data_IF_606456868638
#
_entry.id   IF_606456868638
#
_cell.length_a   1.000
_cell.length_b   1.000
_cell.length_c   1.000
_cell.angle_alpha   90.00
_cell.angle_beta   90.00
_cell.angle_gamma   90.00
#
_symmetry.space_group_name_H-M   'P 1'
#
loop_
_entity.id
_entity.type
_entity.pdbx_description
1 polymer ?
#
# COMPACT_ATOMS: atom_id res chain seq x y z
N UNK A 1 -12.39 14.70 5.03
CA UNK A 1 -12.58 14.38 6.23
C UNK A 1 -11.29 13.80 6.62
N UNK A 2 -10.84 15.95 7.16
CA UNK A 2 -9.52 15.68 7.90
C UNK A 2 -10.12 16.08 9.31
N UNK A 3 -10.08 14.78 10.36
CA UNK A 3 -10.02 15.19 11.92
C UNK A 3 -9.10 14.80 12.61
N UNK A 4 -8.20 15.90 12.36
CA UNK A 4 -7.45 16.52 13.47
C UNK A 4 -7.65 16.81 14.54
N UNK A 5 -7.68 16.14 15.46
CA UNK A 5 -8.02 16.14 16.75
C UNK A 5 -7.07 15.33 17.77
N UNK A 6 -6.27 16.83 18.59
CA UNK A 6 -5.01 16.41 19.72
C UNK A 6 -3.82 16.30 18.79
N UNK A 7 -3.29 17.48 18.64
CA UNK A 7 -1.77 17.24 19.17
C UNK A 7 -1.10 16.93 19.85
N UNK A 8 -0.37 15.42 19.93
CA UNK A 8 0.43 15.20 21.53
C UNK A 8 1.65 14.33 20.41
N UNK A 9 2.74 14.92 20.52
CA UNK A 9 4.07 14.53 19.70
C UNK A 9 4.02 12.90 19.84
N UNK A 10 3.90 12.26 21.15
CA UNK A 10 3.67 11.08 21.32
C UNK A 10 3.02 9.94 20.68
N UNK A 11 2.07 10.42 19.95
CA UNK A 11 0.73 10.00 19.48
C UNK A 11 1.10 9.38 17.89
N UNK A 12 1.77 10.35 17.06
CA UNK A 12 2.91 10.09 15.89
C UNK A 12 3.50 9.37 15.79
N UNK A 13 4.65 9.17 16.96
CA UNK A 13 5.77 8.64 17.09
C UNK A 13 5.14 7.19 17.69
N UNK A 14 3.97 6.80 18.37
CA UNK A 14 3.66 5.40 18.57
C UNK A 14 3.29 5.29 17.05
N UNK A 15 2.26 6.13 16.62
CA UNK A 15 2.23 5.40 15.12
C UNK A 15 2.54 4.76 14.21
N UNK A 16 3.98 5.84 14.37
CA UNK A 16 5.29 5.18 12.79
C UNK A 16 5.64 3.97 13.70
N UNK A 17 5.70 3.59 14.74
CA UNK A 17 6.11 1.95 15.49
C UNK A 17 4.98 1.39 15.16
N UNK A 18 3.90 1.32 15.74
CA UNK A 18 3.02 0.36 16.00
C UNK A 18 1.95 0.31 14.14
N UNK A 19 2.72 0.79 13.11
CA UNK A 19 1.88 0.35 11.46
C UNK A 19 3.14 -0.52 11.26
N UNK A 20 4.61 -0.47 11.17
CA UNK A 20 5.29 -1.78 10.59
C UNK A 20 4.99 -2.89 11.61
N UNK A 21 4.84 -2.90 13.03
CA UNK A 21 4.25 -3.72 13.45
C UNK A 21 3.17 -5.08 13.27
N UNK A 22 2.28 -4.07 12.66
CA UNK A 22 1.48 -4.38 12.62
C UNK A 22 1.31 -5.22 11.43
N UNK A 23 2.02 -4.44 9.94
CA UNK A 23 2.42 -4.92 9.19
C UNK A 23 3.38 -6.86 8.67
N UNK A 24 3.98 -6.65 9.64
CA UNK A 24 4.77 -7.76 9.75
C UNK A 24 4.16 -9.18 10.52
N UNK A 25 2.84 -8.77 11.50
CA UNK A 25 2.00 -9.29 12.09
C UNK A 25 1.02 -10.39 10.68
N UNK A 26 0.47 -9.47 9.83
CA UNK A 26 -0.02 -9.43 8.87
C UNK A 26 0.69 -10.55 7.88
N UNK A 27 1.52 -9.73 7.61
CA UNK A 27 2.63 -10.80 6.61
C UNK A 27 2.73 -12.00 7.15
N UNK A 28 3.06 -12.68 8.42
CA UNK A 28 3.28 -14.06 8.84
C UNK A 28 1.90 -14.67 8.81
N UNK A 29 0.92 -13.80 9.08
CA UNK A 29 -0.88 -15.08 8.79
C UNK A 29 -1.55 -14.93 7.47
N UNK A 30 -0.30 -14.13 6.27
CA UNK A 30 -0.68 -14.20 4.78
C UNK A 30 0.19 -15.89 4.60
N UNK A 31 1.53 -15.66 4.74
CA UNK A 31 2.57 -16.33 4.48
C UNK A 31 2.08 -17.79 4.74
N UNK A 32 1.48 -18.08 5.74
CA UNK A 32 0.92 -19.39 6.52
C UNK A 32 -0.01 -19.48 5.99
N UNK A 33 -1.39 -18.62 5.33
CA UNK A 33 -2.42 -19.24 4.46
C UNK A 33 -1.21 -19.15 2.98
N UNK A 34 -0.69 -18.83 2.76
CA UNK A 34 -0.09 -18.81 1.42
C UNK A 34 0.71 -20.24 1.16
N UNK A 35 1.28 -21.03 2.38
CA UNK A 35 1.90 -22.32 2.41
C UNK A 35 0.92 -23.39 2.30
N UNK A 36 -0.88 -23.08 2.62
CA UNK A 36 -1.63 -24.45 2.53
C UNK A 36 -2.85 -24.29 1.38
N UNK A 37 -2.08 -23.37 0.42
CA UNK A 37 -3.17 -23.30 -0.80
C UNK A 37 -2.50 -23.90 -1.94
N UNK A 38 -3.23 -24.69 -2.74
CA UNK A 38 -2.49 -25.43 -3.78
C UNK A 38 -1.59 -24.36 -4.90
N UNK A 39 -0.88 -24.39 -5.38
CA UNK A 39 0.45 -23.49 -6.04
C UNK A 39 0.09 -23.38 -7.48
N UNK A 40 -1.27 -22.60 -7.40
CA UNK A 40 -1.21 -22.21 -8.78
C UNK A 40 -0.78 -20.26 -8.70
N UNK A 41 -0.15 -19.84 -9.56
CA UNK A 41 0.75 -18.43 -10.03
C UNK A 41 -0.99 -17.16 -9.88
N UNK A 42 -2.10 -17.58 -10.17
CA UNK A 42 -2.75 -16.42 -10.21
C UNK A 42 -3.56 -16.79 -8.98
N UNK A 43 -3.54 -17.04 -8.42
CA UNK A 43 -4.57 -17.71 -7.19
C UNK A 43 -3.59 -16.96 -6.02
N UNK A 44 -2.13 -17.48 -6.11
CA UNK A 44 -1.18 -16.59 -5.21
C UNK A 44 -1.16 -15.36 -5.17
N UNK A 45 -1.45 -14.72 -6.57
CA UNK A 45 -1.11 -13.04 -6.83
C UNK A 45 -2.22 -13.15 -6.07
N UNK A 46 -3.30 -13.10 -6.36
CA UNK A 46 -5.13 -12.35 -6.32
C UNK A 46 -4.67 -12.71 -4.55
N UNK A 47 -4.91 -13.44 -3.67
CA UNK A 47 -4.58 -13.61 -2.20
C UNK A 47 -3.16 -12.64 -1.59
N UNK A 48 -1.92 -12.41 -2.68
CA UNK A 48 -1.32 -11.46 -2.30
C UNK A 48 -2.25 -9.84 -2.26
N UNK A 49 -2.43 -9.51 -3.35
CA UNK A 49 -3.56 -8.32 -3.72
C UNK A 49 -4.16 -7.97 -2.80
N UNK A 50 -5.05 -8.90 -2.28
CA UNK A 50 -6.70 -9.17 -1.54
C UNK A 50 -5.91 -8.78 -0.04
N UNK A 51 -4.97 -9.47 0.48
CA UNK A 51 -4.01 -8.79 1.67
C UNK A 51 -3.78 -7.59 1.91
N UNK A 52 -2.63 -7.33 0.69
CA UNK A 52 -2.58 -6.18 0.80
C UNK A 52 -3.91 -5.32 1.12
N UNK A 53 -4.75 -5.20 0.87
CA UNK A 53 -6.06 -4.11 0.66
C UNK A 53 -6.56 -4.81 1.75
N UNK A 54 -6.72 -5.99 2.45
CA UNK A 54 -6.77 -6.44 3.93
C UNK A 54 -6.23 -5.42 5.26
N UNK A 55 -4.61 -5.70 5.10
CA UNK A 55 -3.51 -4.88 5.85
C UNK A 55 -4.17 -3.66 5.93
N UNK A 56 -4.12 -2.78 4.69
CA UNK A 56 -4.13 -1.25 4.48
C UNK A 56 -5.91 -0.88 5.06
N UNK A 57 -6.79 -1.99 5.31
CA UNK A 57 -8.47 -1.74 6.26
C UNK A 57 -7.96 -1.62 7.39
N UNK A 58 -7.63 -3.02 7.85
CA UNK A 58 -7.04 -2.86 9.25
C UNK A 58 -6.39 -1.93 10.02
N UNK A 59 -5.42 -1.73 9.23
CA UNK A 59 -4.91 -0.87 9.79
C UNK A 59 -5.53 0.64 9.98
N UNK A 60 -6.20 0.80 8.94
CA UNK A 60 -7.17 2.33 8.91
C UNK A 60 -8.14 2.21 9.81
N UNK A 61 -8.77 1.05 10.50
CA UNK A 61 -9.65 1.04 11.10
C UNK A 61 -8.79 1.05 12.29
N UNK A 62 -7.53 0.61 12.75
CA UNK A 62 -6.94 0.95 14.54
C UNK A 62 -5.84 2.42 14.00
N UNK A 63 -6.77 3.31 13.22
CA UNK A 63 -6.42 4.93 13.11
C UNK A 63 -5.13 4.95 12.64
N UNK A 64 -4.30 3.89 12.19
CA UNK A 64 -2.91 3.92 12.07
C UNK A 64 -2.58 4.51 10.42
N UNK A 65 -1.36 4.82 10.22
CA UNK A 65 -0.90 4.74 8.36
C UNK A 65 -1.36 3.49 7.84
N UNK A 66 -2.25 3.48 7.05
CA UNK A 66 -2.19 2.18 5.98
C UNK A 66 -1.06 1.96 5.23
N UNK A 67 -0.62 3.02 4.75
CA UNK A 67 0.28 2.95 3.40
C UNK A 67 1.37 2.43 4.09
N UNK A 68 1.94 2.86 5.57
CA UNK A 68 3.09 2.68 6.38
C UNK A 68 2.78 0.75 6.88
N UNK A 69 1.51 0.57 7.09
CA UNK A 69 1.69 -1.10 7.25
C UNK A 69 1.85 -1.80 5.97
N UNK A 70 1.13 -1.68 4.97
CA UNK A 70 1.35 -2.20 3.60
C UNK A 70 2.96 -2.28 3.20
N UNK A 71 3.31 -1.09 3.64
CA UNK A 71 4.90 -1.07 2.90
C UNK A 71 5.89 -2.15 3.71
N UNK A 72 5.67 -1.81 4.93
CA UNK A 72 6.40 -2.96 6.13
C UNK A 72 5.85 -4.50 5.95
N UNK A 73 4.61 -4.98 5.82
CA UNK A 73 3.74 -6.29 5.12
C UNK A 73 4.73 -6.65 3.98
N UNK A 74 4.75 -5.56 2.82
CA UNK A 74 5.84 -5.56 1.64
C UNK A 74 7.17 -5.98 1.61
N UNK A 75 7.59 -5.45 2.45
CA UNK A 75 8.83 -5.52 2.96
C UNK A 75 9.44 -6.78 3.65
N UNK A 76 8.65 -7.40 4.66
CA UNK A 76 8.70 -8.20 5.33
C UNK A 76 8.18 -9.64 4.78
N UNK A 77 7.65 -9.58 3.37
CA UNK A 77 7.48 -11.02 2.27
C UNK A 77 8.63 -10.61 1.70
N UNK A 78 9.29 -9.52 1.28
CA UNK A 78 10.51 -9.57 0.48
C UNK A 78 11.84 -10.24 1.41
N UNK A 79 11.86 -11.62 1.07
CA UNK A 79 13.26 -12.73 1.98
C UNK A 79 12.86 -13.71 2.61
N UNK A 80 11.47 -13.71 2.37
CA UNK A 80 10.67 -15.46 3.01
C UNK A 80 11.00 -16.61 1.59
N UNK A 81 11.63 -16.59 1.12
CA UNK A 81 12.31 -17.19 -0.01
C UNK A 81 11.14 -18.89 -0.49
N UNK A 82 10.72 -19.20 0.79
CA UNK A 82 10.44 -20.88 1.11
C UNK A 82 8.89 -20.74 0.80
N UNK A 83 8.07 -19.48 0.67
CA UNK A 83 6.62 -19.68 0.38
C UNK A 83 6.11 -19.29 -0.69
N UNK A 84 6.63 -18.87 -1.35
CA UNK A 84 6.19 -17.95 -2.98
C UNK A 84 6.94 -18.70 -4.07
N UNK A 85 6.42 -19.71 -5.12
CA UNK A 85 7.22 -20.16 -6.07
C UNK A 85 7.94 -19.28 -6.97
N UNK A 86 8.92 -19.31 -7.41
CA UNK A 86 10.29 -18.47 -8.13
C UNK A 86 9.37 -17.91 -9.29
N UNK A 87 8.49 -18.39 -9.78
CA UNK A 87 7.49 -18.34 -11.11
C UNK A 87 6.71 -17.18 -10.93
N UNK A 88 6.23 -17.18 -9.52
CA UNK A 88 5.20 -16.09 -9.20
C UNK A 88 5.50 -14.61 -8.90
N UNK A 89 6.87 -14.80 -7.76
CA UNK A 89 7.52 -13.55 -7.58
C UNK A 89 7.57 -12.71 -8.72
N UNK A 90 8.04 -13.19 -9.57
CA UNK A 90 8.34 -12.45 -10.90
C UNK A 90 7.39 -11.95 -11.59
N UNK A 91 6.04 -12.75 -11.59
CA UNK A 91 5.11 -12.39 -12.08
C UNK A 91 4.34 -11.29 -11.31
N UNK A 92 4.22 -11.59 -9.89
CA UNK A 92 3.35 -10.10 -9.48
C UNK A 92 4.66 -9.05 -9.26
N UNK A 93 5.95 -9.00 -8.75
CA UNK A 93 6.64 -7.67 -9.25
C UNK A 93 6.29 -7.08 -10.49
N UNK A 94 6.63 -8.06 -12.13
CA UNK A 94 6.23 -7.39 -13.14
C UNK A 94 4.41 -6.47 -13.12
N UNK A 95 3.70 -7.51 -12.68
CA UNK A 95 1.69 -6.98 -12.47
C UNK A 95 1.93 -5.68 -11.51
N UNK A 96 2.88 -5.84 -10.49
CA UNK A 96 2.74 -4.43 -9.50
C UNK A 96 3.69 -2.90 -10.05
N UNK A 97 4.44 -4.10 -11.15
CA UNK A 97 5.23 -2.67 -11.87
C UNK A 97 4.50 -1.96 -12.63
N UNK A 98 3.21 -2.56 -13.49
CA UNK A 98 2.41 -2.27 -14.72
C UNK A 98 1.44 -0.94 -13.85
N UNK A 99 1.07 -1.85 -12.72
CA UNK A 99 0.28 -0.94 -12.03
C UNK A 99 0.27 -0.05 -11.53
N UNK A 100 1.80 0.43 -10.97
CA UNK A 100 2.66 1.43 -10.22
C UNK A 100 2.94 2.42 -11.24
N UNK A 101 3.41 1.85 -12.58
CA UNK A 101 3.56 3.03 -14.19
C UNK A 101 2.24 3.58 -14.33
N UNK A 102 0.86 2.70 -14.07
CA UNK A 102 -0.46 3.40 -14.50
C UNK A 102 -0.94 4.61 -13.22
N UNK A 103 -0.68 3.71 -12.36
CA UNK A 103 -1.14 5.32 -11.57
C UNK A 103 -0.34 6.16 -11.21
N UNK A 104 0.71 5.94 -11.35
CA UNK A 104 2.05 7.03 -11.57
C UNK A 104 1.36 8.43 -12.70
N UNK A 105 1.23 7.79 -14.20
CA UNK A 105 0.73 8.52 -15.03
C UNK A 105 -1.06 9.32 -14.64
N UNK A 106 -1.37 8.64 -14.03
CA UNK A 106 -2.74 9.01 -13.79
C UNK A 106 -2.80 10.32 -12.52
N UNK A 107 -1.45 10.03 -11.55
CA UNK A 107 -1.60 11.49 -10.80
C UNK A 107 -1.00 12.54 -11.38
N UNK A 108 0.01 12.37 -12.21
CA UNK A 108 0.65 13.44 -12.83
C UNK A 108 -0.72 14.12 -13.90
N UNK A 109 -1.75 13.08 -14.64
CA UNK A 109 -2.46 14.15 -15.46
C UNK A 109 -3.24 14.17 -14.37
N UNK A 110 -3.84 14.32 -13.28
CA UNK A 110 -5.19 15.04 -12.18
C UNK A 110 -4.01 16.63 -11.79
N UNK A 111 -2.89 16.29 -11.38
CA UNK A 111 -1.85 17.33 -10.90
C UNK A 111 -1.80 18.29 -12.00
N UNK A 112 -1.34 17.83 -12.71
CA UNK A 112 -1.67 18.91 -13.95
C UNK A 112 -2.57 19.59 -14.36
N UNK A 113 -3.94 18.85 -14.49
CA UNK A 113 -5.29 19.38 -14.70
C UNK A 113 -5.75 21.04 -13.19
N UNK A 114 -4.91 20.15 -11.85
CA UNK A 114 -5.17 20.79 -11.03
C UNK A 114 -4.42 22.38 -11.10
N UNK A 115 -3.39 22.08 -11.24
CA UNK A 115 -1.84 23.04 -11.40
C UNK A 115 -2.79 24.61 -12.59
N UNK A 116 -3.50 23.73 -14.04
CA UNK A 116 -3.67 24.48 -14.35
C UNK A 116 -5.23 25.68 -13.96
N UNK A 117 -5.73 24.85 -13.66
CA UNK A 117 -7.06 25.46 -12.79
C UNK A 117 -6.80 26.53 -11.99
N UNK A 118 -5.73 25.83 -11.19
CA UNK A 118 -5.32 26.94 -10.04
C UNK A 118 -4.32 28.30 -10.63
N UNK A 119 -3.74 28.36 -12.11
CA UNK A 119 -3.23 28.95 -12.53
C UNK A 119 -4.01 29.70 -13.45
N UNK A 120 -4.77 30.22 -13.31
CA UNK A 120 -5.79 30.75 -13.88
C UNK A 120 -5.21 32.46 -13.62
N UNK A 121 -4.50 33.32 -14.19
CA UNK A 121 -3.93 34.80 -13.39
C UNK A 121 -5.11 35.80 -14.19
N UNK A 122 -5.54 36.41 -12.49
CA UNK A 122 -5.94 37.78 -12.99
C UNK A 122 -6.15 38.05 -13.99
N UNK A 123 -6.52 38.47 -15.07
CA UNK A 123 -6.44 39.00 -16.21
C UNK A 123 -7.65 39.70 -16.02
N UNK A 124 -8.06 40.99 -15.45
CA UNK A 124 -8.22 41.80 -15.24
C UNK A 124 -8.95 42.16 -17.06
N UNK A 125 -9.58 42.38 -17.61
CA UNK A 125 -10.10 42.74 -18.56
C UNK A 125 -10.46 44.37 -18.64
N UNK A 126 -9.72 44.97 -18.43
CA UNK A 126 -10.22 46.67 -18.33
C UNK A 126 -10.73 46.89 -19.84
#
# INVERSE_FOLDING_TARGET
MFIVTSFSSTVYVLGIIVAPVIGIIISKAVAYWLSRIIKDSVNEICIVVASVYMCYLFANFLRVSGIIAVVAMGISMTGKRSFMGEGTEKFLIRFLHVMSTFFNSNMILICGLQAVTVIKPSINVE
#
